data_IF_219220834094
#
_entry.id   IF_219220834094
#
_cell.length_a   1.000
_cell.length_b   1.000
_cell.length_c   1.000
_cell.angle_alpha   90.00
_cell.angle_beta   90.00
_cell.angle_gamma   90.00
#
_symmetry.space_group_name_H-M   'P 1'
#
loop_
_entity.id
_entity.type
_entity.pdbx_description
1 polymer ?
#
# COMPACT_ATOMS: atom_id res chain seq x y z
N UNK A 1 32.05 -35.30 -15.65
CA UNK A 1 31.13 -34.89 -14.47
C UNK A 1 30.46 -33.31 -15.17
N UNK A 2 28.84 -32.82 -14.89
CA UNK A 2 28.46 -32.06 -14.95
C UNK A 2 28.76 -31.05 -13.45
N UNK A 3 28.85 -29.98 -13.88
CA UNK A 3 29.07 -28.80 -12.50
C UNK A 3 27.78 -28.71 -11.71
N UNK A 4 27.31 -29.14 -10.90
CA UNK A 4 26.22 -29.16 -10.06
C UNK A 4 26.39 -27.17 -9.87
N UNK A 5 25.61 -26.34 -10.26
CA UNK A 5 25.57 -25.11 -10.05
C UNK A 5 25.42 -25.06 -8.57
N UNK A 6 26.30 -24.27 -7.54
CA UNK A 6 26.21 -23.81 -6.47
C UNK A 6 25.02 -23.08 -6.44
N UNK A 7 23.96 -23.75 -5.58
CA UNK A 7 22.64 -22.77 -5.08
C UNK A 7 22.82 -21.70 -4.73
N UNK A 8 22.30 -20.75 -5.24
CA UNK A 8 21.94 -19.30 -4.60
C UNK A 8 21.38 -19.59 -3.11
N UNK A 9 21.97 -18.21 -2.64
CA UNK A 9 21.20 -18.02 -1.08
C UNK A 9 19.41 -18.02 -1.18
N UNK A 10 19.09 -17.50 -2.66
CA UNK A 10 17.47 -17.49 -2.59
C UNK A 10 16.89 -19.01 -2.83
N UNK A 11 17.72 -19.64 -3.21
CA UNK A 11 17.34 -21.13 -3.72
C UNK A 11 17.28 -21.70 -1.88
N UNK A 12 18.87 -21.91 -1.47
CA UNK A 12 18.94 -22.18 -0.48
C UNK A 12 18.04 -22.08 0.79
N UNK A 13 17.49 -21.09 1.19
CA UNK A 13 16.01 -20.43 1.67
C UNK A 13 15.18 -21.18 1.63
N UNK A 14 14.51 -21.39 0.18
CA UNK A 14 13.37 -21.95 -0.05
C UNK A 14 13.65 -23.89 0.68
N UNK A 15 14.60 -24.58 -0.19
CA UNK A 15 15.39 -25.71 0.25
C UNK A 15 15.21 -25.81 1.49
N UNK A 16 15.46 -25.16 2.67
CA UNK A 16 15.65 -25.16 3.72
C UNK A 16 14.27 -25.40 4.26
N UNK A 17 13.29 -24.30 3.74
CA UNK A 17 12.29 -24.29 4.61
C UNK A 17 10.95 -25.62 3.88
N UNK A 18 11.53 -25.95 2.81
CA UNK A 18 11.08 -27.74 2.40
C UNK A 18 11.29 -28.97 3.19
N UNK A 19 12.43 -28.62 3.34
CA UNK A 19 13.20 -29.82 4.27
C UNK A 19 12.22 -30.00 5.57
N UNK A 20 12.51 -28.39 6.14
CA UNK A 20 12.22 -28.88 7.86
C UNK A 20 10.25 -28.85 7.56
N UNK A 21 9.99 -28.79 6.24
CA UNK A 21 8.72 -28.72 6.19
C UNK A 21 7.59 -28.13 7.00
N UNK A 22 7.64 -26.76 6.92
CA UNK A 22 6.83 -25.56 7.54
C UNK A 22 5.88 -24.91 6.21
N UNK A 23 4.84 -25.38 6.80
CA UNK A 23 3.71 -25.28 6.37
C UNK A 23 3.10 -23.39 6.51
N UNK A 24 3.30 -22.81 7.70
CA UNK A 24 3.36 -21.34 7.67
C UNK A 24 4.37 -21.10 8.80
N UNK A 25 5.12 -19.96 7.91
CA UNK A 25 6.41 -19.42 8.36
C UNK A 25 6.12 -18.13 9.30
N UNK A 26 6.35 -18.15 10.72
CA UNK A 26 6.72 -17.03 11.66
C UNK A 26 8.06 -16.89 12.41
N UNK A 27 8.26 -15.78 12.78
CA UNK A 27 9.46 -15.59 13.69
C UNK A 27 10.49 -16.34 13.91
N UNK A 28 9.66 -17.68 14.28
CA UNK A 28 10.82 -19.22 15.03
C UNK A 28 11.15 -19.63 13.81
N UNK A 29 10.23 -19.64 12.78
CA UNK A 29 10.68 -20.80 11.35
C UNK A 29 11.74 -19.72 11.27
N UNK A 30 12.04 -18.09 10.56
CA UNK A 30 12.53 -17.54 10.01
C UNK A 30 13.57 -17.54 10.63
N UNK A 31 14.12 -17.68 11.95
CA UNK A 31 15.31 -17.66 13.11
C UNK A 31 16.33 -19.16 12.76
N UNK A 32 15.13 -20.66 12.47
CA UNK A 32 15.79 -21.82 12.37
C UNK A 32 16.29 -21.95 10.51
N UNK A 33 15.64 -21.25 9.84
CA UNK A 33 16.39 -21.17 8.50
C UNK A 33 17.54 -20.00 8.95
N UNK A 34 17.01 -19.11 8.91
CA UNK A 34 18.60 -17.78 9.45
C UNK A 34 19.94 -18.82 9.76
N UNK A 35 19.27 -19.88 10.90
CA UNK A 35 20.17 -20.46 11.79
C UNK A 35 21.30 -21.64 11.19
N UNK A 36 20.29 -22.41 9.93
CA UNK A 36 20.79 -23.44 8.93
C UNK A 36 21.68 -22.79 8.07
N UNK A 37 20.87 -21.86 7.46
CA UNK A 37 22.01 -20.59 6.27
C UNK A 37 23.15 -20.21 7.07
N UNK A 38 23.66 -19.95 7.94
CA UNK A 38 24.76 -19.94 8.45
C UNK A 38 25.22 -21.18 8.52
N UNK A 39 24.78 -22.14 8.95
CA UNK A 39 25.53 -23.41 8.70
C UNK A 39 26.24 -23.97 7.63
N UNK A 40 25.42 -23.75 6.39
CA UNK A 40 25.73 -24.16 5.35
C UNK A 40 26.74 -23.15 4.48
N UNK A 41 26.68 -21.86 4.99
CA UNK A 41 27.58 -20.66 4.14
C UNK A 41 27.99 -20.12 4.63
N UNK A 42 28.29 -20.33 6.37
CA UNK A 42 29.17 -19.70 6.88
C UNK A 42 29.08 -18.03 7.03
N UNK A 43 29.79 -17.14 6.97
CA UNK A 43 29.74 -15.76 7.09
C UNK A 43 28.61 -15.15 5.81
N UNK A 44 28.77 -15.71 4.65
CA UNK A 44 28.39 -15.75 3.56
C UNK A 44 26.24 -15.94 3.45
N UNK A 45 26.50 -16.82 4.42
CA UNK A 45 24.60 -17.18 5.19
C UNK A 45 24.12 -15.95 5.91
N UNK A 46 24.99 -14.82 6.42
CA UNK A 46 24.15 -13.92 7.11
C UNK A 46 23.23 -13.20 6.64
N UNK A 47 22.30 -12.97 6.92
CA UNK A 47 21.18 -12.34 6.28
C UNK A 47 20.17 -11.81 7.12
N UNK A 48 19.26 -11.05 6.93
CA UNK A 48 17.98 -10.30 7.57
C UNK A 48 16.68 -11.17 7.79
N UNK A 49 15.76 -11.16 8.48
CA UNK A 49 14.53 -11.73 9.10
C UNK A 49 13.65 -11.36 7.97
N UNK A 50 13.48 -10.18 7.36
CA UNK A 50 12.79 -9.32 5.99
C UNK A 50 13.14 -9.88 4.82
N UNK A 51 14.77 -10.48 4.66
CA UNK A 51 14.99 -10.95 3.78
C UNK A 51 14.59 -12.53 3.15
N UNK A 52 14.81 -13.03 4.31
CA UNK A 52 14.01 -14.18 4.28
C UNK A 52 12.56 -14.55 4.06
N UNK A 53 11.95 -14.34 5.01
CA UNK A 53 10.44 -13.72 4.80
C UNK A 53 9.88 -13.13 3.34
N UNK A 54 10.75 -11.95 2.30
CA UNK A 54 10.41 -11.84 1.13
C UNK A 54 10.78 -12.86 0.37
N UNK A 55 12.11 -13.66 0.54
CA UNK A 55 12.03 -14.61 -0.51
C UNK A 55 11.35 -15.50 -0.04
N UNK A 56 10.79 -16.60 0.87
CA UNK A 56 9.41 -17.24 0.84
C UNK A 56 8.38 -16.55 0.61
N UNK A 57 8.13 -15.26 0.74
CA UNK A 57 6.80 -14.79 -0.30
C UNK A 57 6.87 -14.94 -1.74
N UNK A 58 7.80 -14.57 -1.98
CA UNK A 58 7.93 -14.74 -4.13
C UNK A 58 7.97 -16.03 -4.09
N UNK A 59 8.64 -16.62 -2.87
CA UNK A 59 8.68 -18.54 -3.49
C UNK A 59 7.21 -19.13 -3.58
N UNK A 60 6.37 -18.55 -2.88
CA UNK A 60 5.04 -19.28 -2.69
C UNK A 60 4.37 -19.54 -1.32
N UNK A 61 4.87 -19.10 -0.29
CA UNK A 61 4.80 -19.50 1.04
C UNK A 61 4.14 -18.95 1.85
N UNK A 62 3.45 -19.57 2.72
CA UNK A 62 2.47 -18.81 4.01
C UNK A 62 3.41 -17.87 4.95
N UNK A 63 3.75 -16.94 4.83
CA UNK A 63 4.49 -16.17 5.98
C UNK A 63 3.78 -14.96 7.03
N UNK A 64 3.58 -15.41 8.03
CA UNK A 64 2.97 -14.48 9.47
C UNK A 64 3.88 -13.72 10.32
N UNK A 65 5.36 -13.33 9.17
CA UNK A 65 5.95 -12.43 9.95
C UNK A 65 5.87 -11.16 9.71
N UNK A 66 5.65 -10.15 11.21
CA UNK A 66 5.34 -9.40 11.33
C UNK A 66 6.47 -8.07 10.99
N UNK A 67 6.82 -7.36 10.27
CA UNK A 67 7.73 -6.58 10.01
C UNK A 67 7.82 -5.42 8.92
N UNK A 68 7.97 -4.40 9.30
CA UNK A 68 7.64 -3.13 7.87
C UNK A 68 8.63 -3.11 6.89
N UNK A 69 9.91 -4.39 6.71
CA UNK A 69 10.52 -4.12 5.42
C UNK A 69 9.76 -5.64 4.87
N UNK A 70 8.70 -6.12 5.36
CA UNK A 70 8.54 -7.25 4.50
C UNK A 70 7.68 -7.15 3.56
N UNK A 71 7.77 -7.25 2.35
CA UNK A 71 6.60 -7.22 1.33
C UNK A 71 5.60 -7.97 1.33
N UNK A 72 4.52 -7.88 2.24
CA UNK A 72 3.38 -8.87 2.13
C UNK A 72 2.89 -9.22 1.06
N UNK A 73 2.44 -10.26 1.14
CA UNK A 73 1.66 -10.68 -0.10
C UNK A 73 0.29 -9.95 0.30
N UNK A 74 0.36 -8.85 -0.21
CA UNK A 74 -1.01 -8.54 -0.28
C UNK A 74 -2.21 -9.46 -0.80
N UNK A 75 -2.65 -9.23 0.14
CA UNK A 75 -4.12 -11.17 -0.14
C UNK A 75 -4.60 -10.47 -1.10
N UNK A 76 -4.61 -11.23 -2.30
CA UNK A 76 -4.68 -11.30 -3.55
C UNK A 76 -6.01 -10.32 -3.85
N UNK A 77 -7.08 -11.12 -3.09
CA UNK A 77 -8.25 -10.51 -2.74
C UNK A 77 -8.18 -8.78 -2.64
N UNK A 78 -7.35 -7.89 -2.14
CA UNK A 78 -7.65 -6.96 -1.73
C UNK A 78 -6.76 -5.86 -3.18
N UNK A 79 -5.47 -6.43 -3.44
CA UNK A 79 -4.78 -6.09 -4.53
C UNK A 79 -5.96 -5.80 -5.82
N UNK A 80 -6.46 -6.43 -5.95
CA UNK A 80 -7.32 -6.75 -7.01
C UNK A 80 -8.19 -5.89 -6.75
N UNK A 81 -8.84 -5.38 -5.63
CA UNK A 81 -10.60 -4.46 -5.04
C UNK A 81 -9.77 -3.26 -5.48
N UNK A 82 -8.48 -2.92 -5.16
CA UNK A 82 -8.09 -1.14 -5.11
C UNK A 82 -7.19 -0.98 -6.32
N UNK A 83 -6.89 -1.98 -7.34
CA UNK A 83 -6.18 -1.87 -8.74
C UNK A 83 -7.39 -1.06 -9.41
N UNK A 84 -6.23 0.29 -9.58
CA UNK A 84 -6.93 1.55 -10.34
C UNK A 84 -7.77 2.46 -9.65
N UNK A 85 -8.41 2.61 -8.57
CA UNK A 85 -9.13 3.13 -7.98
C UNK A 85 -8.52 4.38 -6.92
N UNK A 86 -7.35 4.65 -7.23
CA UNK A 86 -6.49 5.69 -6.97
C UNK A 86 -5.88 6.59 -8.50
N UNK A 87 -6.54 7.88 -8.25
CA UNK A 87 -6.34 8.75 -9.37
C UNK A 87 -6.24 10.04 -8.51
N UNK A 88 -5.68 11.30 -9.02
CA UNK A 88 -5.64 12.60 -8.50
C UNK A 88 -5.25 13.63 -9.58
N UNK A 89 -5.80 13.49 -10.94
CA UNK A 89 -5.30 13.84 -11.87
C UNK A 89 -5.62 15.45 -11.57
N UNK A 90 -7.30 15.53 -11.65
CA UNK A 90 -7.93 16.49 -11.63
C UNK A 90 -9.09 16.54 -9.86
N UNK A 91 -9.73 17.11 -9.69
CA UNK A 91 -10.71 17.36 -8.89
C UNK A 91 -11.72 16.23 -9.35
N UNK A 92 -11.82 16.20 -10.58
CA UNK A 92 -12.99 15.17 -10.65
C UNK A 92 -12.86 13.98 -10.17
N UNK A 93 -11.43 13.32 -10.58
CA UNK A 93 -10.88 12.07 -10.51
C UNK A 93 -10.64 12.13 -9.31
N UNK A 94 -9.88 12.69 -8.16
CA UNK A 94 -9.90 12.44 -6.78
C UNK A 94 -10.98 12.21 -6.35
N UNK A 95 -12.25 13.21 -7.01
CA UNK A 95 -13.76 12.70 -6.01
C UNK A 95 -14.24 11.29 -6.49
N UNK A 96 -14.15 11.06 -7.68
CA UNK A 96 -14.13 9.32 -8.20
C UNK A 96 -13.38 8.64 -7.39
N UNK A 97 -12.46 8.69 -7.13
CA UNK A 97 -11.23 7.95 -6.12
C UNK A 97 -11.84 7.73 -4.50
N UNK A 98 -12.18 8.97 -4.62
CA UNK A 98 -13.18 8.87 -2.98
C UNK A 98 -13.80 8.43 -2.87
N UNK A 99 -15.02 8.26 -3.67
CA UNK A 99 -16.00 7.74 -3.91
C UNK A 99 -15.90 5.85 -3.78
N UNK A 100 -14.91 5.58 -4.95
CA UNK A 100 -14.43 4.41 -4.53
C UNK A 100 -14.15 3.87 -3.38
N UNK A 101 -13.01 5.06 -2.58
CA UNK A 101 -12.32 4.21 -1.69
C UNK A 101 -13.70 4.61 0.02
N UNK A 102 -14.00 5.07 -0.53
CA UNK A 102 -15.51 5.37 1.02
C UNK A 102 -16.58 4.25 0.67
N UNK A 103 -16.88 3.67 -0.49
CA UNK A 103 -17.49 2.41 -0.78
C UNK A 103 -16.65 1.07 -0.13
N UNK A 104 -15.68 0.74 -0.75
CA UNK A 104 -14.87 0.01 0.21
C UNK A 104 -14.43 -0.13 1.14
N UNK A 105 -14.26 1.43 2.13
CA UNK A 105 -14.37 1.51 3.63
C UNK A 105 -15.34 1.04 4.11
N UNK A 106 -16.52 1.33 4.09
CA UNK A 106 -17.63 1.32 4.26
C UNK A 106 -18.46 -0.55 4.31
N UNK A 107 -18.20 -0.72 3.46
CA UNK A 107 -17.86 -2.32 2.93
C UNK A 107 -17.47 -3.17 3.75
N UNK A 108 -16.15 -2.72 3.69
CA UNK A 108 -15.55 -3.60 4.77
C UNK A 108 -16.12 -3.66 6.70
N UNK A 109 -16.24 -2.29 6.97
CA UNK A 109 -16.72 -1.50 8.67
C UNK A 109 -17.87 -2.61 8.27
N UNK A 110 -19.35 -2.44 7.46
CA UNK A 110 -20.28 -3.51 7.44
C UNK A 110 -19.57 -4.93 7.79
N UNK A 111 -18.83 -5.70 7.37
CA UNK A 111 -18.00 -6.92 7.18
C UNK A 111 -17.33 -7.19 8.79
N UNK A 112 -17.29 -5.91 9.48
CA UNK A 112 -16.20 -5.94 10.35
C UNK A 112 -14.78 -6.51 9.98
N UNK A 113 -14.34 -6.01 8.56
CA UNK A 113 -12.71 -6.55 8.16
C UNK A 113 -11.77 -5.22 8.17
N UNK A 114 -11.73 -5.20 9.59
CA UNK A 114 -10.58 -4.06 10.01
C UNK A 114 -9.45 -3.62 9.12
N UNK A 115 -9.12 -5.44 8.26
CA UNK A 115 -8.02 -5.08 7.39
C UNK A 115 -8.04 -4.31 6.02
N UNK A 116 -9.31 -4.83 5.41
CA UNK A 116 -9.62 -4.12 4.17
C UNK A 116 -10.28 -2.56 5.10
N UNK A 117 -10.62 -2.43 5.88
CA UNK A 117 -10.81 -0.77 6.49
C UNK A 117 -9.33 0.04 6.33
N UNK A 118 -8.76 -0.77 7.03
CA UNK A 118 -7.03 -0.30 6.88
C UNK A 118 -6.41 0.08 5.77
N UNK A 119 -7.00 -1.00 4.50
CA UNK A 119 -6.60 -1.09 3.01
C UNK A 119 -6.95 0.38 2.43
N UNK A 120 -8.41 0.62 2.64
CA UNK A 120 -9.05 1.97 2.19
C UNK A 120 -8.29 3.33 2.55
N UNK A 121 -8.13 3.10 3.69
CA UNK A 121 -7.46 4.67 4.59
C UNK A 121 -6.12 4.71 3.88
N UNK A 122 -4.96 3.37 4.09
CA UNK A 122 -4.09 3.70 3.41
C UNK A 122 -3.66 4.28 1.65
N UNK A 123 -4.79 3.93 0.99
CA UNK A 123 -4.79 4.58 0.00
C UNK A 123 -5.25 5.61 -0.37
N UNK A 124 -6.23 5.94 0.84
CA UNK A 124 -6.59 7.61 0.91
C UNK A 124 -5.21 8.59 1.02
N UNK A 125 -4.51 7.57 2.22
CA UNK A 125 -3.35 8.62 2.91
C UNK A 125 -2.09 8.67 1.66
N UNK A 126 -2.11 7.83 0.88
CA UNK A 126 -1.32 7.67 -0.26
C UNK A 126 -1.69 8.28 -1.13
N UNK A 127 -2.74 9.04 -1.60
CA UNK A 127 -3.83 10.12 -2.14
C UNK A 127 -3.26 11.37 -1.52
N UNK A 128 -3.14 11.58 -0.54
CA UNK A 128 -3.29 12.53 0.32
C UNK A 128 -1.41 12.93 -0.15
N UNK A 129 -0.56 12.19 0.55
CA UNK A 129 0.87 12.04 0.27
C UNK A 129 1.29 12.74 -0.87
N UNK A 130 0.68 12.02 -2.00
CA UNK A 130 1.08 12.50 -3.31
C UNK A 130 0.66 13.93 -4.00
N UNK A 131 -0.28 14.08 -3.91
CA UNK A 131 -1.47 15.37 -3.57
C UNK A 131 -0.43 16.41 -3.35
N UNK A 132 0.09 15.79 -1.57
CA UNK A 132 0.57 17.49 -1.20
C UNK A 132 2.07 17.76 -1.74
N UNK A 133 3.00 16.41 -2.23
CA UNK A 133 3.67 16.71 -2.87
C UNK A 133 4.30 17.38 -4.10
N UNK A 134 3.00 17.16 -4.90
CA UNK A 134 2.98 17.75 -6.11
C UNK A 134 2.29 19.44 -5.72
N UNK A 135 1.64 19.63 -4.90
CA UNK A 135 1.40 21.29 -4.42
C UNK A 135 2.26 22.31 -4.09
N UNK A 136 3.59 21.56 -3.75
CA UNK A 136 4.85 22.04 -3.60
C UNK A 136 6.08 21.98 -4.81
N UNK A 137 5.25 21.33 -5.57
CA UNK A 137 6.14 21.74 -6.92
C UNK A 137 5.97 22.57 -7.51
N UNK A 138 7.44 23.19 -7.46
CA UNK A 138 7.60 24.48 -7.59
C UNK A 138 7.56 25.04 -9.49
N UNK A 139 7.50 23.65 -9.92
CA UNK A 139 7.70 23.56 -11.50
C UNK A 139 6.19 23.75 -12.47
N UNK A 140 5.06 23.11 -11.30
CA UNK A 140 3.93 23.37 -11.41
C UNK A 140 3.86 24.89 -11.57
N UNK A 141 2.43 24.94 -12.07
CA UNK A 141 2.13 26.50 -12.55
C UNK A 141 0.99 26.40 -11.17
N UNK A 142 0.71 28.05 -10.44
CA UNK A 142 0.37 28.10 -9.73
C UNK A 142 -1.24 27.09 -9.20
N UNK A 143 -2.04 27.03 -10.18
CA UNK A 143 -3.35 27.23 -10.33
C UNK A 143 -3.04 25.20 -10.43
N UNK A 144 -2.33 24.46 -10.90
CA UNK A 144 -2.19 23.24 -10.82
C UNK A 144 -1.48 23.14 -9.34
N UNK A 145 -1.04 23.49 -8.50
CA UNK A 145 -0.50 23.37 -7.16
C UNK A 145 -1.52 24.23 -6.37
N UNK A 146 -2.60 25.13 -6.73
CA UNK A 146 -3.78 24.74 -5.79
C UNK A 146 -5.10 23.65 -5.71
N UNK A 147 -5.04 23.12 -6.94
CA UNK A 147 -5.86 22.23 -7.13
C UNK A 147 -5.24 21.06 -6.47
N UNK A 148 -4.03 21.07 -6.61
CA UNK A 148 -3.11 19.33 -5.95
C UNK A 148 -3.35 19.95 -4.31
N UNK A 149 -3.44 21.00 -4.10
CA UNK A 149 -3.16 21.27 -2.49
C UNK A 149 -4.84 20.97 -1.87
N UNK A 150 -6.44 21.32 -2.58
CA UNK A 150 -7.57 21.00 -2.46
C UNK A 150 -7.55 19.53 -2.15
N UNK A 151 -6.83 19.02 -3.68
CA UNK A 151 -7.32 17.42 -3.14
C UNK A 151 -6.65 17.29 -2.16
N UNK A 152 -5.22 17.51 -1.84
CA UNK A 152 -4.48 16.72 -0.76
C UNK A 152 -5.63 16.88 0.41
N UNK A 153 -5.94 18.05 0.77
CA UNK A 153 -6.96 18.49 2.23
C UNK A 153 -8.34 17.67 1.88
N UNK A 154 -8.87 16.96 0.82
CA UNK A 154 -10.13 15.97 0.33
C UNK A 154 -9.62 15.02 1.10
N UNK A 155 -8.01 14.10 0.36
CA UNK A 155 -7.79 13.13 1.26
C UNK A 155 -7.72 13.10 2.79
N UNK A 156 -7.03 13.94 3.44
CA UNK A 156 -7.01 14.41 4.84
C UNK A 156 -8.40 14.02 5.35
N UNK A 157 -9.13 15.21 5.14
CA UNK A 157 -10.42 14.75 5.47
C UNK A 157 -11.03 13.58 5.70
N UNK A 158 -11.65 13.00 4.45
CA UNK A 158 -11.80 11.56 4.65
C UNK A 158 -10.85 10.81 5.24
N UNK A 159 -10.01 10.97 5.67
CA UNK A 159 -9.12 9.91 6.49
C UNK A 159 -9.35 9.91 7.93
N UNK A 160 -9.29 11.49 8.37
CA UNK A 160 -10.05 11.58 9.71
C UNK A 160 -11.14 11.35 9.78
N UNK A 161 -12.48 11.67 8.66
CA UNK A 161 -13.77 11.31 8.90
C UNK A 161 -14.61 11.01 7.94
N UNK A 162 -14.51 9.66 7.63
CA UNK A 162 -14.81 9.26 6.41
C UNK A 162 -16.06 9.67 6.38
N UNK A 163 -16.95 9.63 7.49
CA UNK A 163 -18.65 9.67 7.96
C UNK A 163 -19.36 11.37 7.35
N UNK A 164 -18.52 12.03 7.65
CA UNK A 164 -19.28 13.92 7.18
C UNK A 164 -18.29 13.80 6.43
N UNK A 165 -17.50 13.14 5.39
CA UNK A 165 -17.34 13.96 4.33
C UNK A 165 -17.44 14.43 3.53
N UNK A 166 -18.89 13.36 3.08
CA UNK A 166 -19.38 14.28 1.89
C UNK A 166 -20.20 15.35 2.30
N UNK A 167 -21.06 15.41 2.87
CA UNK A 167 -21.88 16.54 4.05
C UNK A 167 -21.00 17.92 3.47
N UNK A 168 -19.29 17.68 4.28
CA UNK A 168 -18.23 18.54 3.51
C UNK A 168 -18.28 19.12 2.41
N UNK A 169 -17.93 18.40 1.93
CA UNK A 169 -17.20 18.41 0.46
C UNK A 169 -18.52 18.73 -0.52
N UNK A 170 -19.82 18.65 -0.59
CA UNK A 170 -21.15 19.63 -0.79
C UNK A 170 -20.57 20.86 -0.49
N UNK A 171 -20.72 21.05 0.35
CA UNK A 171 -20.57 22.37 1.43
C UNK A 171 -19.26 23.13 0.75
N UNK A 172 -18.50 22.06 0.37
CA UNK A 172 -17.06 22.86 -0.03
C UNK A 172 -17.10 23.35 -1.47
N UNK A 173 -17.76 22.84 -1.89
CA UNK A 173 -18.20 22.92 -3.46
C UNK A 173 -18.97 24.28 -3.87
N UNK A 174 -19.77 24.19 -3.13
CA UNK A 174 -20.64 25.96 -2.72
C UNK A 174 -20.19 27.22 -2.74
N UNK A 175 -18.70 26.91 -1.82
CA UNK A 175 -18.53 28.03 -1.22
C UNK A 175 -17.98 28.97 -2.26
N UNK A 176 -17.89 30.30 -2.07
CA UNK A 176 -17.45 31.13 -3.09
C UNK A 176 -15.61 31.18 -3.21
N UNK A 177 -15.32 31.08 -2.26
CA UNK A 177 -13.52 30.50 -2.18
C UNK A 177 -13.62 29.24 -3.22
N UNK A 178 -14.50 28.46 -3.33
CA UNK A 178 -14.03 27.39 -4.35
C UNK A 178 -14.40 27.29 -5.37
N UNK A 179 -15.58 28.41 -5.65
CA UNK A 179 -15.85 28.56 -7.13
C UNK A 179 -14.83 29.76 -7.47
N UNK A 180 -14.74 30.31 -6.83
CA UNK A 180 -13.31 31.34 -7.34
C UNK A 180 -11.89 31.07 -8.18
N UNK A 181 -11.89 30.05 -6.98
CA UNK A 181 -10.40 29.19 -7.42
C UNK A 181 -10.63 28.25 -8.53
N UNK A 182 -11.40 27.35 -8.48
CA UNK A 182 -11.85 26.03 -9.94
C UNK A 182 -13.04 26.10 -10.06
N UNK A 183 -13.85 27.11 -10.31
CA UNK A 183 -15.38 27.07 -11.29
C UNK A 183 -15.33 27.09 -12.41
N UNK A 184 -14.18 27.29 -13.20
CA UNK A 184 -13.70 27.37 -14.93
C UNK A 184 -13.29 25.70 -15.53
N UNK A 185 -13.18 25.04 -14.10
CA UNK A 185 -12.48 23.65 -14.07
C UNK A 185 -13.50 22.36 -14.21
N UNK A 186 -14.86 23.42 -14.10
CA UNK A 186 -16.24 22.17 -14.33
C UNK A 186 -16.75 22.23 -15.74
N UNK A 187 -16.35 22.85 -16.69
CA UNK A 187 -16.87 22.21 -18.15
C UNK A 187 -15.87 20.99 -18.82
N UNK A 188 -17.18 20.22 -19.12
CA UNK A 188 -16.80 18.82 -20.04
C UNK A 188 -15.62 18.99 -20.88
#
# INVERSE_FOLDING_TARGET
>A
MKDTPVPSKKELIIQICEEKGFTVVRRKEIELINRALRERLGPRGETTASYIANVLIEAGKDVRYRDILVKRRADDRYAQLFEGVLSFKSLEAAEKSLREIDQLYHKFKADGDRVGMARAQLLATTGWRRASIMAKNKKLSPSVRHEKEEIAHWFELWNENPEVFWDWLELRKKSQKFQKQFGNHSAP
#
